data_IF_094245458494
#
_entry.id   IF_094245458494
#
_cell.length_a   1.000
_cell.length_b   1.000
_cell.length_c   1.000
_cell.angle_alpha   90.00
_cell.angle_beta   90.00
_cell.angle_gamma   90.00
#
_symmetry.space_group_name_H-M   'P 1'
#
loop_
_entity.id
_entity.type
_entity.pdbx_description
1 polymer ?
#
# COMPACT_ATOMS: atom_id res chain seq x y z
N UNK A 1 29.30 -1.95 -0.10
CA UNK A 1 27.50 -1.29 0.50
C UNK A 1 26.64 -1.99 -0.08
N UNK A 2 25.93 -2.39 0.69
CA UNK A 2 24.83 -3.19 -0.24
C UNK A 2 23.74 -1.63 0.37
N UNK A 3 22.97 -1.73 -0.90
CA UNK A 3 22.02 -1.26 -1.44
C UNK A 3 21.23 -0.70 -0.09
N UNK A 4 20.59 0.23 -0.29
CA UNK A 4 19.72 0.80 1.27
C UNK A 4 18.17 0.40 0.87
N UNK A 5 18.04 0.28 -0.27
CA UNK A 5 16.85 -0.03 -1.10
C UNK A 5 16.48 -2.28 -1.02
N UNK A 6 18.10 -2.61 -1.33
CA UNK A 6 17.98 -4.05 -0.83
C UNK A 6 17.57 -4.23 0.68
N UNK A 7 18.34 -3.56 1.60
CA UNK A 7 18.44 -3.84 2.87
C UNK A 7 16.66 -3.76 3.37
N UNK A 8 16.38 -2.45 3.03
CA UNK A 8 14.74 -2.36 3.13
C UNK A 8 13.82 -3.58 2.81
N UNK A 9 14.28 -4.04 1.11
CA UNK A 9 13.72 -5.18 0.78
C UNK A 9 13.43 -6.42 1.56
N UNK A 10 14.78 -6.43 1.80
CA UNK A 10 15.03 -7.76 2.15
C UNK A 10 14.60 -7.86 3.92
N UNK A 11 14.34 -6.81 4.62
CA UNK A 11 13.47 -6.88 6.02
C UNK A 11 12.15 -6.91 5.62
N UNK A 12 11.43 -6.59 4.44
CA UNK A 12 10.07 -6.65 4.31
C UNK A 12 9.23 -7.55 3.54
N UNK A 13 10.45 -8.59 3.01
CA UNK A 13 10.26 -9.76 2.39
C UNK A 13 11.73 -10.49 2.29
N UNK A 14 11.91 -11.35 3.43
CA UNK A 14 12.57 -11.89 3.65
C UNK A 14 12.68 -13.42 2.64
N UNK A 15 13.83 -13.46 2.46
CA UNK A 15 14.24 -14.71 1.48
C UNK A 15 12.71 -14.40 -0.23
N UNK A 16 12.44 -13.00 -0.55
CA UNK A 16 11.68 -12.59 -1.59
C UNK A 16 9.82 -12.98 -0.99
N UNK A 17 9.78 -13.33 0.03
CA UNK A 17 8.57 -13.64 0.40
C UNK A 17 8.15 -12.92 1.96
N UNK A 18 7.10 -12.23 2.18
CA UNK A 18 6.55 -11.59 3.37
C UNK A 18 5.28 -11.97 3.45
N UNK A 19 4.78 -11.27 4.73
CA UNK A 19 3.29 -11.62 5.44
C UNK A 19 3.32 -9.94 5.74
N UNK A 20 2.05 -8.91 4.77
CA UNK A 20 2.05 -7.82 5.21
C UNK A 20 0.80 -7.54 5.62
N UNK A 21 0.66 -6.98 6.82
CA UNK A 21 -0.57 -6.74 7.63
C UNK A 21 -1.00 -5.33 7.23
N UNK A 22 -2.12 -4.82 6.64
CA UNK A 22 -2.91 -3.71 6.19
C UNK A 22 -3.65 -3.27 6.74
N UNK A 23 -3.17 -2.25 8.10
CA UNK A 23 -4.40 -1.50 9.02
C UNK A 23 -4.67 -0.52 8.74
N UNK A 24 -4.50 0.35 7.64
CA UNK A 24 -4.97 1.70 7.00
C UNK A 24 -6.35 1.45 6.77
N UNK A 25 -7.36 0.75 6.92
CA UNK A 25 -8.86 1.05 6.57
C UNK A 25 -9.79 2.05 7.79
N UNK A 26 -9.50 2.29 8.84
CA UNK A 26 -10.31 3.31 9.81
C UNK A 26 -9.97 4.81 9.13
N UNK A 27 -8.83 4.73 8.19
CA UNK A 27 -9.34 6.17 8.01
C UNK A 27 -9.93 6.64 6.58
N UNK A 28 -10.29 5.37 6.03
CA UNK A 28 -11.16 5.48 4.91
C UNK A 28 -12.86 5.24 5.18
N UNK A 29 -12.74 4.33 6.14
CA UNK A 29 -14.32 4.11 7.19
C UNK A 29 -14.78 4.14 8.00
N UNK A 30 -14.43 3.73 9.41
CA UNK A 30 -15.01 3.76 10.63
C UNK A 30 -13.79 2.95 11.06
N UNK A 31 -13.69 2.50 12.41
CA UNK A 31 -13.30 1.78 13.40
C UNK A 31 -13.71 0.32 13.12
N UNK A 32 -13.01 -0.58 12.09
CA UNK A 32 -13.51 -1.94 11.55
C UNK A 32 -13.31 -2.80 12.50
N UNK A 33 -14.04 -3.78 12.64
CA UNK A 33 -13.81 -4.78 13.65
C UNK A 33 -12.20 -5.63 13.48
N UNK A 34 -11.75 -5.37 14.85
CA UNK A 34 -10.21 -6.09 14.61
C UNK A 34 -8.91 -4.45 14.43
N UNK A 35 -10.03 -3.46 14.64
CA UNK A 35 -9.21 -2.12 14.66
C UNK A 35 -9.89 -1.06 15.16
N UNK A 36 -10.94 -1.68 16.06
CA UNK A 36 -11.24 -0.87 17.21
C UNK A 36 -9.97 0.04 18.29
N UNK A 37 -9.00 -1.42 18.63
CA UNK A 37 -8.15 -1.41 19.52
C UNK A 37 -6.90 -1.40 18.45
N UNK A 38 -6.41 0.13 18.05
CA UNK A 38 -5.17 -0.44 17.45
C UNK A 38 -3.87 -0.87 18.02
N UNK A 39 -3.97 -0.59 19.22
CA UNK A 39 -2.72 -1.16 20.25
C UNK A 39 -2.48 -2.81 19.97
N UNK A 40 -3.73 -3.74 20.97
CA UNK A 40 -3.82 -4.59 20.14
C UNK A 40 -3.63 -5.36 19.19
N UNK A 41 -4.12 -4.91 18.11
CA UNK A 41 -4.06 -5.04 16.98
C UNK A 41 -2.58 -5.20 16.10
N UNK A 42 -1.78 -4.09 16.72
CA UNK A 42 -0.25 -4.24 16.03
C UNK A 42 0.83 -5.20 16.96
N UNK A 43 0.07 -5.21 18.03
CA UNK A 43 1.14 -6.30 19.20
C UNK A 43 0.50 -7.30 18.62
N UNK A 44 -0.63 -8.08 18.03
CA UNK A 44 -0.93 -9.11 17.73
C UNK A 44 -0.07 -9.47 16.25
N UNK A 45 -0.13 -8.45 15.35
CA UNK A 45 0.38 -8.70 14.47
C UNK A 45 2.44 -8.62 14.33
N UNK A 46 2.73 -8.00 15.12
CA UNK A 46 3.95 -8.57 15.94
C UNK A 46 4.57 -9.76 15.82
N UNK A 47 3.64 -10.04 17.20
CA UNK A 47 3.45 -11.53 17.74
C UNK A 47 3.82 -12.72 17.02
N UNK A 48 1.93 -12.56 15.85
CA UNK A 48 2.53 -13.35 14.84
C UNK A 48 3.43 -13.66 13.72
N UNK A 49 4.36 -12.47 13.44
CA UNK A 49 5.32 -12.87 13.08
C UNK A 49 4.90 -12.17 11.49
N UNK A 50 4.19 -10.78 11.66
CA UNK A 50 4.04 -9.85 10.21
C UNK A 50 5.55 -9.49 9.69
N UNK A 51 6.19 -9.40 8.38
CA UNK A 51 6.85 -8.79 8.48
C UNK A 51 6.95 -7.34 7.91
N UNK A 52 5.41 -6.96 7.53
CA UNK A 52 5.29 -5.55 7.55
C UNK A 52 4.05 -5.08 7.77
N UNK A 53 3.69 -3.56 8.55
CA UNK A 53 2.22 -3.40 8.94
C UNK A 53 2.20 -2.21 8.28
N UNK A 54 1.14 -1.94 7.70
CA UNK A 54 1.04 -0.73 7.22
C UNK A 54 0.04 -0.08 7.52
N UNK A 55 0.71 1.37 7.87
CA UNK A 55 -0.26 2.77 8.79
C UNK A 55 -0.39 4.09 7.83
N UNK A 56 -1.43 4.49 8.04
CA UNK A 56 -0.93 5.92 8.38
C UNK A 56 -0.16 6.58 9.13
N UNK A 57 0.26 7.81 8.51
CA UNK A 57 1.22 8.75 9.14
C UNK A 57 1.03 8.96 10.57
N UNK A 58 -0.07 9.19 10.84
CA UNK A 58 -0.66 9.36 12.16
C UNK A 58 0.05 8.09 13.37
N UNK A 59 -1.15 7.08 13.26
CA UNK A 59 -0.73 5.65 13.72
C UNK A 59 0.90 5.27 13.81
N UNK A 60 0.92 5.36 12.74
CA UNK A 60 2.63 5.27 12.60
C UNK A 60 3.89 5.67 13.96
N UNK A 61 3.49 6.94 13.30
CA UNK A 61 4.30 7.33 14.81
C UNK A 61 4.21 6.99 16.09
N UNK A 62 3.11 6.67 16.74
CA UNK A 62 3.13 6.44 17.49
C UNK A 62 3.25 5.27 17.97
N UNK A 63 2.98 4.23 16.77
CA UNK A 63 3.12 2.94 17.02
C UNK A 63 4.76 2.37 17.08
N UNK A 64 5.35 3.27 16.02
CA UNK A 64 7.07 3.28 16.36
C UNK A 64 7.35 3.52 17.32
N UNK A 65 6.69 4.70 18.12
CA UNK A 65 7.42 5.16 19.75
C UNK A 65 7.26 3.94 20.81
N UNK A 66 5.97 3.25 20.22
CA UNK A 66 4.89 2.62 21.40
C UNK A 66 6.05 1.32 21.58
N UNK A 67 6.05 0.25 20.20
CA UNK A 67 6.28 -0.94 20.17
C UNK A 67 7.99 -0.77 19.78
N UNK A 68 8.38 0.20 19.21
CA UNK A 68 10.33 -0.11 19.12
C UNK A 68 10.33 -1.32 17.53
N UNK A 69 9.58 -1.11 16.90
CA UNK A 69 9.21 -2.14 15.91
C UNK A 69 9.65 -1.00 14.95
N UNK A 70 10.26 -2.12 14.00
CA UNK A 70 10.72 -0.78 12.58
C UNK A 70 10.68 -1.56 11.18
N UNK A 71 9.60 -2.38 10.97
CA UNK A 71 9.21 -2.88 9.87
C UNK A 71 7.58 -2.44 9.42
N UNK A 72 7.47 -0.96 9.75
CA UNK A 72 6.55 -0.44 8.86
C UNK A 72 6.17 0.55 7.52
N UNK A 73 5.13 0.36 6.93
CA UNK A 73 5.02 1.08 5.70
C UNK A 73 4.24 1.78 5.84
N UNK A 74 4.42 3.15 5.07
CA UNK A 74 3.47 4.67 5.63
C UNK A 74 2.80 4.77 4.53
N UNK A 75 1.06 4.23 4.32
CA UNK A 75 0.38 4.72 3.26
C UNK A 75 -0.22 5.94 3.05
N UNK A 76 0.63 6.37 2.16
CA UNK A 76 0.14 7.68 2.04
C UNK A 76 -0.92 8.08 0.79
N UNK A 77 -2.00 7.23 0.27
CA UNK A 77 -2.94 7.73 0.14
C UNK A 77 -4.28 7.76 0.65
N UNK A 78 -5.33 8.50 1.01
CA UNK A 78 -6.23 8.45 1.35
C UNK A 78 -7.49 9.00 0.99
N UNK A 79 -8.80 8.62 1.04
CA UNK A 79 -10.05 8.97 0.68
C UNK A 79 -10.74 8.53 1.71
N UNK A 80 -12.29 8.88 2.00
CA UNK A 80 -13.12 8.43 2.93
C UNK A 80 -14.69 7.99 2.23
N UNK A 81 -15.09 7.44 2.59
CA UNK A 81 -16.65 7.23 2.54
C UNK A 81 -17.55 8.23 2.12
N UNK A 82 -17.27 9.48 2.65
CA UNK A 82 -17.70 10.82 2.92
C UNK A 82 -17.75 11.71 1.65
N UNK A 83 -16.43 11.34 1.05
CA UNK A 83 -16.03 11.83 0.23
C UNK A 83 -16.76 12.04 -1.71
N UNK A 84 -18.36 11.78 -0.97
CA UNK A 84 -19.51 11.85 -2.12
C UNK A 84 -19.01 11.44 -3.23
N UNK A 85 -19.50 12.13 -4.54
CA UNK A 85 -19.06 11.42 -5.74
C UNK A 85 -17.60 10.91 -6.07
N UNK A 86 -16.85 11.38 -5.32
CA UNK A 86 -15.40 11.58 -5.33
C UNK A 86 -14.60 10.05 -4.32
N UNK A 87 -15.54 9.57 -3.56
CA UNK A 87 -15.20 8.48 -2.22
C UNK A 87 -13.92 7.82 -2.78
N UNK A 88 -13.94 7.35 -4.12
CA UNK A 88 -13.03 6.23 -4.37
C UNK A 88 -11.69 7.17 -4.95
N UNK A 89 -11.42 8.42 -4.94
CA UNK A 89 -10.10 9.22 -4.97
C UNK A 89 -9.22 9.36 -4.39
N UNK A 90 -8.22 8.51 -4.37
CA UNK A 90 -7.13 8.92 -3.44
C UNK A 90 -6.48 9.66 -3.50
N UNK A 91 -6.43 10.51 -2.53
CA UNK A 91 -5.68 11.85 -2.18
C UNK A 91 -4.35 11.52 -1.78
N UNK A 92 -2.76 12.13 -2.12
CA UNK A 92 -1.65 12.03 -1.36
C UNK A 92 -1.82 13.18 0.14
N UNK A 93 -1.49 12.33 1.30
CA UNK A 93 -1.69 12.74 2.32
C UNK A 93 -0.33 13.05 3.10
N UNK A 94 0.77 11.92 2.59
CA UNK A 94 1.86 12.09 3.08
C UNK A 94 2.82 12.12 1.94
N UNK A 95 4.30 12.16 1.98
CA UNK A 95 5.69 12.30 1.35
C UNK A 95 6.52 11.58 1.72
N UNK A 96 7.66 11.00 0.63
CA UNK A 96 8.84 10.01 0.99
C UNK A 96 9.42 10.81 2.34
N UNK A 97 9.78 11.69 2.18
CA UNK A 97 10.69 12.21 3.25
C UNK A 97 10.25 12.17 4.92
N UNK A 98 8.71 12.49 4.51
CA UNK A 98 7.90 13.10 5.86
C UNK A 98 7.58 11.21 6.32
N UNK A 99 7.60 10.40 5.55
CA UNK A 99 7.38 8.64 5.98
C UNK A 99 8.52 8.31 6.70
N UNK A 100 10.02 8.64 5.90
CA UNK A 100 10.85 7.81 7.03
C UNK A 100 11.18 8.86 7.82
N UNK A 101 10.77 9.89 7.92
CA UNK A 101 11.11 11.04 9.35
C UNK A 101 9.96 10.22 10.74
N UNK A 102 8.99 9.40 10.41
CA UNK A 102 8.23 8.90 11.08
C UNK A 102 8.51 7.46 11.53
N UNK A 103 9.61 6.69 10.92
CA UNK A 103 10.09 5.99 11.54
C UNK A 103 9.67 4.51 10.11
N UNK A 104 8.71 4.84 8.73
CA UNK A 104 8.79 3.37 7.84
C UNK A 104 10.00 3.55 7.34
N UNK A 105 9.83 2.10 7.13
CA UNK A 105 11.07 1.64 5.60
C UNK A 105 10.23 1.44 4.64
N UNK A 106 8.93 1.39 4.17
CA UNK A 106 8.40 1.53 3.39
C UNK A 106 7.51 2.89 3.23
N UNK A 107 7.11 2.86 1.80
CA UNK A 107 5.54 3.98 1.11
C UNK A 107 4.96 3.03 0.66
N UNK A 108 3.64 3.37 0.66
CA UNK A 108 2.61 2.84 0.03
C UNK A 108 1.18 3.91 -0.50
N UNK A 109 1.39 3.76 -1.67
CA UNK A 109 0.19 4.56 -2.58
C UNK A 109 -1.10 3.80 -2.91
N UNK A 110 -2.30 3.78 -3.47
CA UNK A 110 -3.28 3.49 -4.16
C UNK A 110 -3.64 3.91 -5.10
N UNK A 111 -3.96 3.29 -6.47
CA UNK A 111 -4.81 3.61 -7.83
C UNK A 111 -6.18 2.53 -7.48
N UNK A 112 -7.29 3.14 -7.88
CA UNK A 112 -8.16 2.81 -8.59
C UNK A 112 -8.62 2.31 -9.89
N UNK A 113 -8.34 1.73 -10.57
CA UNK A 113 -8.28 1.95 -11.91
C UNK A 113 -9.78 1.87 -12.29
N UNK A 114 -10.09 2.14 -13.33
CA UNK A 114 -11.20 2.51 -14.22
C UNK A 114 -12.27 3.77 -13.11
N UNK A 115 -11.33 4.01 -12.24
CA UNK A 115 -12.00 5.31 -11.44
C UNK A 115 -12.29 6.88 -12.31
N UNK A 116 -13.57 7.64 -12.16
CA UNK A 116 -13.08 8.87 -12.87
C UNK A 116 -11.60 9.74 -12.53
N UNK A 117 -11.16 9.54 -11.74
CA UNK A 117 -10.23 10.38 -11.18
C UNK A 117 -8.78 8.93 -11.16
N UNK A 118 -8.70 8.10 -12.16
CA UNK A 118 -7.35 6.80 -12.14
C UNK A 118 -6.36 8.10 -12.87
N UNK A 119 -6.66 9.03 -13.83
CA UNK A 119 -5.46 9.47 -14.31
C UNK A 119 -4.64 10.47 -12.94
N UNK A 120 -5.55 11.60 -12.50
CA UNK A 120 -4.75 12.10 -11.07
C UNK A 120 -4.34 11.43 -10.29
N UNK A 121 -4.87 9.84 -9.62
CA UNK A 121 -4.39 8.47 -9.08
C UNK A 121 -2.89 8.36 -9.26
N UNK A 122 -2.39 8.11 -10.82
CA UNK A 122 -1.71 7.74 -11.80
C UNK A 122 -0.71 8.45 -11.15
N UNK A 123 -0.68 9.61 -11.62
CA UNK A 123 -0.09 11.15 -11.11
C UNK A 123 0.56 10.99 -9.96
N UNK A 124 -0.20 10.96 -9.01
CA UNK A 124 -0.03 10.86 -7.49
C UNK A 124 1.40 9.82 -7.21
N UNK A 125 0.69 8.30 -8.09
CA UNK A 125 1.84 7.03 -7.41
C UNK A 125 3.14 7.39 -8.74
N UNK A 126 3.06 8.34 -9.52
CA UNK A 126 4.59 8.73 -9.74
C UNK A 126 5.39 9.77 -9.44
N UNK A 127 4.58 10.54 -8.98
CA UNK A 127 5.52 11.26 -7.97
C UNK A 127 5.92 10.25 -6.83
N UNK A 128 5.00 9.40 -5.94
CA UNK A 128 5.53 8.65 -4.46
C UNK A 128 6.65 7.89 -5.30
N UNK A 129 6.45 7.20 -6.35
CA UNK A 129 7.44 6.18 -7.01
C UNK A 129 8.70 7.29 -7.19
N UNK A 130 9.19 8.36 -7.82
CA UNK A 130 10.00 9.19 -8.15
C UNK A 130 10.61 9.87 -6.96
N UNK A 131 10.01 10.39 -6.36
CA UNK A 131 10.43 11.00 -4.47
C UNK A 131 11.50 9.48 -4.01
N UNK A 132 10.42 8.36 -3.78
CA UNK A 132 11.16 6.59 -3.36
C UNK A 132 12.20 6.78 -4.10
N UNK A 133 12.51 6.74 -5.13
CA UNK A 133 13.73 6.03 -5.91
C UNK A 133 14.74 6.61 -5.03
N UNK A 134 14.93 8.16 -5.58
CA UNK A 134 15.64 9.21 -4.92
C UNK A 134 16.04 8.81 -3.78
N UNK A 135 15.29 8.35 -2.50
CA UNK A 135 15.11 8.14 -1.25
C UNK A 135 15.56 6.61 -0.67
N UNK A 136 15.80 5.94 -2.13
CA UNK A 136 16.00 4.10 -1.87
C UNK A 136 14.98 3.74 -1.26
N UNK A 137 13.61 4.22 -0.68
CA UNK A 137 12.64 3.79 -0.23
C UNK A 137 11.44 2.72 -0.82
N UNK A 138 11.40 1.55 -0.89
CA UNK A 138 10.37 0.19 -1.13
C UNK A 138 9.28 1.03 -1.41
N UNK A 139 8.79 0.60 -2.68
CA UNK A 139 7.11 1.38 -2.55
C UNK A 139 5.72 0.34 -3.11
N UNK A 140 5.14 -0.14 -2.17
CA UNK A 140 4.18 -0.83 -2.08
C UNK A 140 2.85 -0.05 -2.94
N UNK A 141 2.57 -0.69 -4.19
CA UNK A 141 1.65 0.15 -4.87
C UNK A 141 0.24 -1.15 -4.73
N UNK A 142 -1.08 -0.50 -4.35
CA UNK A 142 -2.28 -1.09 -4.19
C UNK A 142 -2.78 -0.79 -5.19
N UNK A 143 -3.20 -1.22 -6.16
CA UNK A 143 -4.13 -1.26 -7.35
C UNK A 143 -4.86 -2.13 -7.72
N UNK A 144 -6.39 -1.96 -8.03
CA UNK A 144 -7.52 -2.16 -7.51
C UNK A 144 -8.61 -1.90 -9.05
N UNK A 145 -8.50 -2.57 -9.63
CA UNK A 145 -9.83 -2.79 -10.69
C UNK A 145 -10.93 -2.96 -10.47
N UNK A 146 -11.75 -1.55 -9.94
CA UNK A 146 -12.84 -1.30 -9.58
C UNK A 146 -13.86 -0.46 -9.85
N UNK A 147 -13.06 0.49 -10.34
CA UNK A 147 -13.98 1.70 -10.53
C UNK A 147 -15.05 1.72 -12.28
N UNK A 148 -16.30 2.67 -12.44
CA UNK A 148 -16.88 2.59 -13.10
C UNK A 148 -16.58 2.12 -14.67
N UNK A 149 -15.31 3.07 -15.06
CA UNK A 149 -15.02 3.40 -16.27
C UNK A 149 -13.53 1.84 -16.65
N UNK A 150 -14.01 1.30 -15.88
CA UNK A 150 -12.64 -0.11 -16.22
C UNK A 150 -13.42 -1.10 -17.36
N UNK A 151 -12.61 -1.24 -17.92
CA UNK A 151 -12.99 -1.99 -19.28
C UNK A 151 -11.93 -3.39 -19.24
N UNK A 152 -12.49 -4.33 -18.12
CA UNK A 152 -11.25 -6.08 -18.37
C UNK A 152 -11.69 -6.39 -19.63
N UNK A 153 -10.90 -7.30 -20.13
CA UNK A 153 -10.50 -7.87 -21.55
C UNK A 153 -11.61 -9.28 -20.87
N UNK A 154 -12.63 -9.48 -21.93
CA UNK A 154 -13.12 -10.90 -21.63
C UNK A 154 -12.20 -12.13 -21.82
N UNK A 155 -11.11 -12.31 -22.25
CA UNK A 155 -10.28 -13.19 -22.64
C UNK A 155 -9.59 -13.59 -21.29
N UNK A 156 -9.31 -12.15 -20.12
CA UNK A 156 -8.26 -12.25 -19.55
C UNK A 156 -9.07 -12.68 -17.92
N UNK A 157 -8.52 -13.88 -17.64
CA UNK A 157 -9.75 -14.76 -16.69
C UNK A 157 -9.54 -14.11 -15.41
N UNK A 158 -8.51 -13.12 -15.21
CA UNK A 158 -8.49 -12.22 -14.21
C UNK A 158 -9.12 -10.96 -14.27
N UNK A 159 -9.76 -10.54 -15.13
CA UNK A 159 -10.80 -9.15 -14.63
C UNK A 159 -9.96 -7.98 -14.08
N UNK A 160 -8.91 -7.70 -15.26
CA UNK A 160 -8.38 -6.80 -14.92
C UNK A 160 -6.86 -6.88 -13.83
N UNK A 161 -6.68 -7.46 -12.79
CA UNK A 161 -6.19 -7.98 -12.00
C UNK A 161 -4.13 -7.64 -12.69
N UNK A 162 -4.52 -8.50 -13.54
CA UNK A 162 -3.20 -8.73 -14.63
C UNK A 162 -2.24 -7.08 -14.72
N UNK A 163 -3.63 -6.43 -15.55
CA UNK A 163 -3.06 -5.01 -16.08
C UNK A 163 -2.86 -4.15 -14.78
N UNK A 164 -3.80 -4.27 -13.47
CA UNK A 164 -3.46 -3.70 -12.28
C UNK A 164 -1.77 -3.66 -12.02
N UNK A 165 -1.56 -5.31 -12.51
CA UNK A 165 -0.29 -5.38 -11.41
C UNK A 165 0.76 -5.27 -12.62
N UNK A 166 0.49 -5.03 -13.96
CA UNK A 166 1.53 -4.68 -14.85
C UNK A 166 1.80 -3.09 -14.56
N UNK A 167 0.75 -1.97 -14.55
CA UNK A 167 0.67 -0.48 -14.20
C UNK A 167 1.56 -0.42 -13.41
N UNK A 168 1.27 -0.92 -12.47
CA UNK A 168 2.26 -0.89 -10.58
C UNK A 168 3.51 -1.14 -11.05
N UNK A 169 4.04 -2.37 -11.60
CA UNK A 169 5.31 -2.59 -12.52
C UNK A 169 5.91 -1.49 -13.31
N UNK A 170 5.23 -0.90 -13.99
CA UNK A 170 5.61 0.19 -14.91
C UNK A 170 5.97 1.49 -14.12
N UNK A 171 5.29 1.40 -13.18
CA UNK A 171 5.18 2.82 -12.27
C UNK A 171 6.32 2.93 -11.35
N UNK A 172 7.12 1.67 -11.33
CA UNK A 172 7.88 1.58 -10.59
C UNK A 172 8.10 1.26 -8.66
N UNK A 173 6.33 0.87 -8.60
CA UNK A 173 6.79 -0.50 -7.82
C UNK A 173 7.21 -1.23 -7.45
N UNK A 174 7.81 -1.73 -6.20
CA UNK A 174 9.36 -2.72 -5.56
C UNK A 174 8.03 -4.23 -5.28
N UNK A 175 6.74 -3.52 -4.44
CA UNK A 175 6.08 -4.81 -4.34
C UNK A 175 4.10 -4.31 -5.18
N UNK A 176 3.21 -5.22 -5.16
CA UNK A 176 2.18 -4.58 -5.45
C UNK A 176 1.19 -5.85 -4.82
N UNK A 177 0.28 -4.85 -4.35
CA UNK A 177 -1.10 -5.68 -3.70
C UNK A 177 -2.63 -5.32 -5.14
N UNK A 178 -2.82 -6.07 -5.39
CA UNK A 178 -4.41 -6.58 -5.70
C UNK A 178 -5.17 -7.66 -5.51
N UNK A 179 -6.22 -7.22 -5.45
CA UNK A 179 -7.38 -8.34 -5.75
C UNK A 179 -6.73 -10.10 -5.83
N UNK A 180 -7.48 -10.67 -4.98
CA UNK A 180 -7.44 -12.06 -5.14
C UNK A 180 -7.73 -12.66 -6.43
N UNK A 181 -8.07 -13.21 -7.36
CA UNK A 181 -8.68 -13.81 -8.38
C UNK A 181 -9.25 -15.33 -8.34
N UNK A 182 -9.32 -15.48 -7.17
CA UNK A 182 -9.65 -17.10 -7.12
C UNK A 182 -9.36 -18.56 -7.10
N UNK A 183 -8.08 -18.67 -7.60
CA UNK A 183 -7.24 -19.71 -7.81
C UNK A 183 -5.63 -18.84 -7.82
N UNK A 184 -4.80 -19.96 -7.17
CA UNK A 184 -3.28 -19.99 -7.72
C UNK A 184 -2.90 -19.87 -9.05
N UNK A 185 -3.41 -20.94 -9.82
CA UNK A 185 -3.48 -21.06 -11.62
C UNK A 185 -3.19 -19.30 -12.24
N UNK A 186 -4.32 -18.77 -11.78
CA UNK A 186 -4.62 -17.07 -12.38
C UNK A 186 -3.57 -15.98 -11.79
N UNK A 187 -2.76 -16.71 -10.78
CA UNK A 187 -1.86 -15.75 -10.18
C UNK A 187 -0.74 -16.01 -10.67
N UNK A 188 -0.46 -17.15 -11.73
CA UNK A 188 0.73 -18.14 -12.31
C UNK A 188 1.29 -16.97 -13.66
#
# INVERSE_FOLDING_TARGET
>A
MADALANRLETLLPGGRGVWVPMDHSASSFPENGLMDTDSAVDAAIEGGADAIVLHKGPLSYHVARTAWSRFVCHSSMSTIHGGPRSQEKITVSNTRECISRGAIGISGQVNLGDPAEPEMILRMSNITSEALEAELPVLGMFYPRGPNLRPDTSDPTMGVAHAARLAWELGCNVVKVPWTGSEESFR
#
